data_IF_860473396439
#
_entry.id   IF_860473396439
#
_cell.length_a   1.000
_cell.length_b   1.000
_cell.length_c   1.000
_cell.angle_alpha   90.00
_cell.angle_beta   90.00
_cell.angle_gamma   90.00
#
_symmetry.space_group_name_H-M   'P 1'
#
loop_
_entity.id
_entity.type
_entity.pdbx_description
1 polymer ?
#
# COMPACT_ATOMS: atom_id res chain seq x y z
N UNK A 1 -17.77 -20.20 7.05
CA UNK A 1 -16.84 -19.45 7.72
C UNK A 1 -15.68 -17.46 7.41
N UNK A 2 -16.03 -17.04 8.06
CA UNK A 2 -14.81 -15.93 7.66
C UNK A 2 -13.46 -16.04 7.77
N UNK A 3 -12.69 -15.20 7.48
CA UNK A 3 -11.18 -15.56 7.42
C UNK A 3 -10.52 -14.33 8.99
N UNK A 4 -10.08 -15.00 9.26
CA UNK A 4 -9.72 -14.00 10.95
C UNK A 4 -9.03 -12.84 11.06
N UNK A 5 -7.83 -12.69 9.51
CA UNK A 5 -7.52 -11.56 9.35
C UNK A 5 -7.90 -10.28 8.81
N UNK A 6 -8.93 -10.54 7.33
CA UNK A 6 -9.49 -9.83 6.85
C UNK A 6 -11.27 -9.90 6.19
N UNK A 7 -11.64 -11.05 7.17
CA UNK A 7 -13.52 -11.25 7.18
C UNK A 7 -13.86 -11.74 5.89
N UNK A 8 -13.33 -11.47 5.18
CA UNK A 8 -13.54 -12.49 3.70
C UNK A 8 -13.79 -14.17 3.92
N UNK A 9 -14.52 -14.77 2.96
CA UNK A 9 -14.94 -16.18 2.75
C UNK A 9 -13.53 -16.94 3.06
N UNK A 10 -13.53 -17.86 3.66
CA UNK A 10 -12.09 -18.43 3.57
C UNK A 10 -11.84 -20.17 2.68
N UNK A 11 -10.96 -19.92 2.25
CA UNK A 11 -10.65 -21.19 1.28
C UNK A 11 -9.70 -22.28 1.61
N UNK A 12 -10.00 -22.88 2.96
CA UNK A 12 -9.40 -24.25 3.59
C UNK A 12 -7.98 -23.73 4.34
N UNK A 13 -7.92 -22.50 4.03
CA UNK A 13 -6.13 -21.81 4.76
C UNK A 13 -6.49 -22.15 6.30
N UNK A 14 -6.00 -22.97 7.15
CA UNK A 14 -6.10 -23.03 8.43
C UNK A 14 -5.04 -22.83 9.26
N UNK A 15 -4.44 -22.93 10.72
CA UNK A 15 -3.63 -22.89 11.43
C UNK A 15 -4.14 -24.20 12.42
N UNK A 16 -2.41 -24.70 12.72
CA UNK A 16 -2.23 -25.93 13.40
C UNK A 16 -1.34 -25.56 14.76
N UNK A 17 -1.62 -25.54 16.04
CA UNK A 17 -0.69 -24.95 17.02
C UNK A 17 0.22 -26.83 17.62
N UNK A 18 1.20 -26.86 16.94
CA UNK A 18 1.95 -27.89 17.39
C UNK A 18 2.30 -28.06 18.76
N UNK A 19 2.18 -27.44 19.68
CA UNK A 19 2.45 -27.43 21.27
C UNK A 19 1.85 -28.26 21.29
N UNK A 20 0.43 -28.43 20.99
CA UNK A 20 -0.78 -29.38 21.60
C UNK A 20 -0.59 -30.92 21.25
N UNK A 21 -0.91 -31.69 22.10
CA UNK A 21 -0.86 -33.36 21.17
C UNK A 21 -1.76 -33.19 20.27
N UNK A 22 -1.72 -34.42 19.76
CA UNK A 22 -2.82 -34.97 18.60
C UNK A 22 -3.74 -35.06 19.20
N UNK A 23 -5.18 -34.87 19.25
CA UNK A 23 -6.42 -34.95 19.52
C UNK A 23 -6.85 -33.58 20.54
N UNK A 24 -5.58 -33.29 20.88
CA UNK A 24 -6.16 -31.60 21.67
C UNK A 24 -7.37 -31.09 21.24
N UNK A 25 -8.23 -30.64 21.20
CA UNK A 25 -9.38 -29.35 20.30
C UNK A 25 -8.35 -28.45 20.26
N UNK A 26 -7.67 -27.83 20.93
CA UNK A 26 -6.46 -26.77 20.84
C UNK A 26 -5.82 -26.61 19.91
N UNK A 27 -5.17 -27.93 19.34
CA UNK A 27 -4.32 -28.23 18.49
C UNK A 27 -4.85 -27.80 17.01
N UNK A 28 -6.18 -27.50 16.38
CA UNK A 28 -6.40 -27.43 15.50
C UNK A 28 -7.97 -26.51 15.63
N UNK A 29 -8.01 -24.97 15.96
CA UNK A 29 -8.84 -24.03 16.49
C UNK A 29 -9.97 -23.95 15.02
N UNK A 30 -10.76 -24.27 15.03
CA UNK A 30 -11.83 -24.19 14.41
C UNK A 30 -11.72 -22.72 13.49
N UNK A 31 -11.92 -21.58 14.59
CA UNK A 31 -11.84 -20.22 14.24
C UNK A 31 -11.00 -19.80 13.33
N UNK A 32 -9.81 -20.50 13.52
CA UNK A 32 -8.67 -20.00 12.79
C UNK A 32 -8.35 -20.52 11.63
N UNK A 33 -9.56 -19.83 10.30
CA UNK A 33 -9.30 -20.17 8.73
C UNK A 33 -9.02 -18.66 8.25
N UNK A 34 -8.72 -19.09 7.22
CA UNK A 34 -7.95 -18.23 6.19
C UNK A 34 -8.36 -17.74 4.44
N UNK A 35 -8.42 -16.93 4.35
CA UNK A 35 -8.94 -17.05 2.66
C UNK A 35 -7.73 -17.00 1.85
N UNK A 36 -6.77 -16.89 2.28
CA UNK A 36 -5.27 -16.50 1.05
C UNK A 36 -4.36 -17.06 2.11
N UNK A 37 -2.94 -17.78 1.35
CA UNK A 37 -1.86 -17.76 1.90
C UNK A 37 -0.93 -16.91 2.63
N UNK A 38 -1.31 -15.37 2.09
CA UNK A 38 -0.91 -14.15 2.43
C UNK A 38 -1.27 -13.84 3.74
N UNK A 39 -3.08 -13.96 4.22
CA UNK A 39 -3.44 -13.88 5.40
C UNK A 39 -2.99 -14.59 6.65
N UNK A 40 -2.72 -16.58 5.96
CA UNK A 40 -2.47 -17.18 7.25
C UNK A 40 -0.86 -16.68 7.51
N UNK A 41 -0.12 -16.00 6.34
CA UNK A 41 1.45 -15.85 6.91
C UNK A 41 1.62 -14.29 7.88
N UNK A 42 0.51 -13.89 7.45
CA UNK A 42 -0.02 -12.27 8.75
C UNK A 42 0.15 -13.00 9.99
N UNK A 43 -0.79 -14.02 9.74
CA UNK A 43 -1.41 -14.46 11.05
C UNK A 43 -0.24 -15.31 12.19
N UNK A 44 0.70 -16.31 11.27
CA UNK A 44 1.43 -16.92 12.16
C UNK A 44 2.81 -16.35 12.25
N UNK A 45 2.82 -14.72 11.53
CA UNK A 45 3.80 -13.42 11.68
C UNK A 45 3.88 -13.29 13.30
N UNK A 46 2.31 -12.60 13.53
CA UNK A 46 1.91 -12.25 14.94
C UNK A 46 1.65 -13.30 15.73
N UNK A 47 1.55 -14.60 15.43
CA UNK A 47 1.29 -15.28 16.74
C UNK A 47 2.30 -15.61 17.10
N UNK A 48 3.15 -15.85 16.64
CA UNK A 48 4.75 -16.34 16.44
C UNK A 48 5.64 -14.98 17.18
N UNK A 49 5.50 -14.11 17.04
CA UNK A 49 5.71 -12.47 18.02
C UNK A 49 5.31 -12.56 19.54
N UNK A 50 3.78 -12.90 19.31
CA UNK A 50 2.82 -13.02 20.54
C UNK A 50 3.14 -14.35 21.31
N UNK A 51 3.51 -15.16 20.98
CA UNK A 51 4.17 -16.13 21.54
C UNK A 51 5.91 -16.13 22.07
N UNK A 52 6.74 -15.21 21.26
CA UNK A 52 8.15 -15.44 21.67
C UNK A 52 8.04 -14.38 22.98
N UNK A 53 7.05 -13.07 22.93
CA UNK A 53 6.94 -12.46 23.95
C UNK A 53 6.19 -12.61 25.27
N UNK A 54 5.18 -13.86 24.96
CA UNK A 54 4.48 -14.59 26.69
C UNK A 54 5.82 -15.23 26.89
N UNK A 55 6.64 -16.31 26.40
CA UNK A 55 8.19 -16.96 26.58
C UNK A 55 8.83 -16.00 27.35
N UNK A 56 8.73 -15.04 27.06
CA UNK A 56 9.99 -13.93 27.76
C UNK A 56 10.97 -13.87 26.79
N UNK A 57 11.04 -14.28 25.73
CA UNK A 57 11.75 -14.65 24.74
C UNK A 57 12.11 -12.89 23.98
N UNK A 58 11.05 -12.07 23.77
CA UNK A 58 11.50 -10.81 23.19
C UNK A 58 10.46 -10.20 23.97
N UNK A 59 11.16 -8.83 24.52
CA UNK A 59 10.12 -7.73 24.97
C UNK A 59 9.10 -7.55 24.12
N UNK A 60 7.59 -7.37 24.96
CA UNK A 60 6.45 -6.75 24.77
C UNK A 60 6.97 -5.36 23.83
N UNK A 61 7.93 -5.17 22.82
CA UNK A 61 7.51 -3.78 22.33
C UNK A 61 6.24 -3.45 21.26
N UNK A 62 5.21 -3.00 21.47
CA UNK A 62 4.40 -2.41 20.59
C UNK A 62 5.36 -2.71 19.17
N UNK A 63 4.09 -3.46 18.05
CA UNK A 63 5.51 -3.12 16.91
C UNK A 63 4.54 -2.19 15.62
N UNK A 64 5.22 -1.20 15.91
CA UNK A 64 5.19 0.31 15.44
C UNK A 64 4.07 0.12 14.21
N UNK A 65 2.87 0.77 14.64
CA UNK A 65 1.69 0.16 13.61
C UNK A 65 1.36 0.86 12.37
N UNK A 66 3.09 1.10 11.54
CA UNK A 66 3.01 1.61 10.05
C UNK A 66 4.45 0.82 9.90
N UNK A 67 4.10 -0.28 9.44
CA UNK A 67 5.10 -1.07 8.02
C UNK A 67 4.63 -0.17 7.02
N UNK A 68 5.44 0.74 6.27
CA UNK A 68 5.10 1.16 5.57
C UNK A 68 5.35 0.74 4.52
N UNK A 69 4.55 0.51 3.13
CA UNK A 69 4.64 -0.27 2.50
C UNK A 69 6.16 0.26 0.93
N UNK A 70 6.90 -0.33 0.22
CA UNK A 70 8.11 -0.23 0.00
C UNK A 70 7.81 1.29 -1.45
N UNK A 71 6.52 1.53 -1.73
CA UNK A 71 6.35 2.59 -2.32
C UNK A 71 6.16 3.64 -1.48
N UNK A 72 5.38 3.63 -0.36
CA UNK A 72 5.48 4.49 0.57
C UNK A 72 7.17 4.83 1.25
N UNK A 73 8.06 3.76 1.68
CA UNK A 73 9.06 4.44 2.18
C UNK A 73 9.71 4.79 0.80
N UNK A 74 9.67 4.44 -0.40
CA UNK A 74 10.10 5.09 -2.01
C UNK A 74 9.99 6.68 -1.86
N UNK A 75 8.38 6.68 -1.01
CA UNK A 75 7.95 8.46 -1.91
C UNK A 75 8.21 8.96 -0.22
N UNK A 76 8.51 8.72 0.61
CA UNK A 76 9.05 9.30 1.74
C UNK A 76 10.53 9.88 2.17
N UNK A 77 11.31 9.05 1.00
CA UNK A 77 12.57 9.03 0.52
C UNK A 77 12.93 9.94 -0.31
N UNK A 78 11.86 10.34 -1.41
CA UNK A 78 11.79 11.16 -1.61
C UNK A 78 11.43 12.95 -1.32
N UNK A 79 10.59 12.99 -0.34
CA UNK A 79 10.46 14.06 0.68
C UNK A 79 11.22 15.04 1.05
N UNK A 80 12.65 14.14 1.44
CA UNK A 80 14.04 14.65 2.27
C UNK A 80 14.36 15.74 1.30
N UNK A 81 14.08 15.76 -0.12
CA UNK A 81 14.88 16.73 -0.66
C UNK A 81 14.19 18.23 -0.24
N UNK A 82 12.40 18.02 -0.84
CA UNK A 82 11.79 19.31 -0.48
C UNK A 82 11.25 20.11 0.78
N UNK A 83 12.19 18.57 1.79
CA UNK A 83 12.09 18.86 3.00
C UNK A 83 13.42 20.08 3.39
N UNK A 84 14.36 19.51 3.05
CA UNK A 84 15.78 20.61 2.71
C UNK A 84 15.69 21.42 2.14
N UNK A 85 15.18 21.92 1.08
CA UNK A 85 15.05 22.80 0.76
C UNK A 85 13.48 24.43 1.22
N UNK A 86 12.91 23.61 1.52
CA UNK A 86 11.92 24.21 2.93
C UNK A 86 12.58 24.63 4.02
N UNK A 87 13.48 23.93 4.72
CA UNK A 87 13.97 23.94 5.82
C UNK A 87 15.45 24.79 5.74
N UNK A 88 15.73 24.47 4.46
CA UNK A 88 16.99 25.91 3.82
C UNK A 88 16.32 27.56 4.28
N UNK A 89 15.10 27.60 3.31
CA UNK A 89 14.27 29.07 3.24
C UNK A 89 13.88 29.42 4.78
N UNK A 90 13.73 28.48 5.59
CA UNK A 90 13.56 28.93 6.79
C UNK A 90 14.39 29.48 7.60
N UNK A 91 15.65 28.76 7.87
CA UNK A 91 16.95 29.33 8.30
C UNK A 91 16.97 27.90 9.96
N UNK A 92 16.98 26.47 9.83
CA UNK A 92 16.99 25.55 10.36
C UNK A 92 18.06 25.69 12.02
N UNK A 93 17.78 27.08 12.21
CA UNK A 93 19.10 27.52 13.16
C UNK A 93 18.49 27.95 14.69
N UNK A 94 16.94 27.34 14.70
CA UNK A 94 16.28 27.11 15.75
C UNK A 94 15.57 25.75 16.28
N UNK A 95 15.31 25.39 17.50
CA UNK A 95 14.80 23.97 17.67
C UNK A 95 13.54 23.71 17.20
N UNK A 96 13.06 22.85 17.01
CA UNK A 96 11.52 22.78 16.03
C UNK A 96 10.31 23.00 16.91
N UNK A 97 10.66 23.17 18.44
CA UNK A 97 9.51 23.64 19.58
C UNK A 97 9.69 25.31 19.17
N UNK A 98 10.13 26.11 18.68
CA UNK A 98 10.56 27.78 18.78
C UNK A 98 9.52 27.77 17.18
N UNK A 99 9.21 27.10 16.13
CA UNK A 99 8.64 27.40 14.77
C UNK A 99 7.62 28.15 15.35
N UNK A 100 7.39 29.06 14.49
CA UNK A 100 5.88 29.80 14.61
C UNK A 100 4.93 28.76 13.88
N UNK A 101 3.41 28.24 13.77
CA UNK A 101 2.48 28.52 13.01
C UNK A 101 2.83 28.12 11.89
N UNK A 102 2.67 29.15 11.00
CA UNK A 102 3.00 29.51 9.69
C UNK A 102 4.68 29.05 8.81
N UNK A 103 5.44 28.95 9.79
CA UNK A 103 6.73 27.77 9.47
C UNK A 103 6.81 26.31 9.36
N UNK A 104 5.79 26.12 10.30
CA UNK A 104 5.60 24.67 10.54
C UNK A 104 4.89 24.06 9.05
N UNK A 105 3.44 24.93 8.88
CA UNK A 105 2.99 24.46 8.47
C UNK A 105 3.52 24.52 7.11
N UNK A 106 4.45 25.33 6.50
CA UNK A 106 5.22 25.25 4.89
C UNK A 106 5.97 24.30 4.85
N UNK A 107 6.92 24.23 5.83
CA UNK A 107 7.47 22.69 6.24
C UNK A 107 6.29 21.35 5.82
N UNK A 108 5.20 21.08 6.03
CA UNK A 108 4.27 20.27 6.71
C UNK A 108 3.77 19.99 4.82
N UNK A 109 3.53 21.22 4.45
CA UNK A 109 2.79 21.43 3.11
C UNK A 109 3.79 21.18 2.06
N UNK A 110 4.82 21.56 2.05
CA UNK A 110 5.82 20.65 1.24
C UNK A 110 5.99 19.35 1.25
N UNK A 111 6.16 18.81 2.63
CA UNK A 111 6.31 16.93 2.55
C UNK A 111 4.95 16.61 2.07
N UNK A 112 3.77 17.38 2.66
CA UNK A 112 2.32 16.56 1.66
C UNK A 112 2.57 16.76 0.55
N UNK A 113 2.52 17.70 -0.32
CA UNK A 113 2.66 18.02 -1.71
C UNK A 113 3.68 16.86 -2.09
N UNK A 114 5.11 17.03 -1.87
CA UNK A 114 5.67 16.00 -2.53
C UNK A 114 5.38 14.67 -2.04
N UNK A 115 4.59 14.24 -1.36
CA UNK A 115 3.98 12.65 -1.04
C UNK A 115 3.15 12.34 -1.68
N UNK A 116 1.90 13.51 -2.46
CA UNK A 116 1.21 13.07 -3.16
C UNK A 116 1.61 13.22 -4.33
N UNK A 117 2.40 14.02 -4.74
CA UNK A 117 3.09 14.24 -6.20
C UNK A 117 3.49 13.03 -6.48
N UNK A 118 4.86 11.80 -5.51
CA UNK A 118 5.37 11.04 -5.77
C UNK A 118 4.23 9.68 -5.89
N UNK A 119 3.37 9.60 -4.92
CA UNK A 119 1.88 8.46 -5.21
C UNK A 119 1.26 8.87 -6.54
N UNK A 120 0.85 9.97 -6.99
CA UNK A 120 0.16 10.26 -8.17
C UNK A 120 1.44 9.78 -9.38
N UNK A 121 2.52 9.98 -9.11
CA UNK A 121 3.42 9.76 -9.85
C UNK A 121 3.52 7.96 -10.77
N UNK A 122 3.36 7.61 -8.74
CA UNK A 122 3.43 5.50 -9.12
C UNK A 122 1.93 5.38 -9.34
N UNK A 123 1.20 5.55 -9.15
CA UNK A 123 -0.69 5.49 -9.27
C UNK A 123 -0.30 5.56 -11.34
N UNK A 124 -0.34 6.90 -11.37
CA UNK A 124 0.26 7.10 -13.66
C UNK A 124 1.05 5.98 -13.98
N UNK A 125 2.02 5.51 -13.28
CA UNK A 125 3.20 4.27 -13.94
C UNK A 125 2.36 3.22 -14.04
N UNK A 126 1.56 2.88 -12.53
CA UNK A 126 0.96 1.32 -12.64
C UNK A 126 -0.46 1.29 -13.05
N UNK A 127 -0.66 2.06 -13.45
CA UNK A 127 -2.54 2.55 -13.71
C UNK A 127 -3.19 1.27 -14.58
N UNK A 128 -1.97 0.72 -15.61
CA UNK A 128 -2.10 -0.01 -16.29
C UNK A 128 -1.06 -1.34 -16.04
N UNK A 129 -1.45 -3.00 -15.20
CA UNK A 129 -0.65 -3.94 -14.86
C UNK A 129 -0.35 -4.06 -16.21
N UNK A 130 1.20 -4.37 -16.64
CA UNK A 130 1.56 -4.89 -17.24
C UNK A 130 1.49 -6.37 -17.74
N UNK A 131 0.96 -6.76 -18.76
CA UNK A 131 0.65 -8.08 -19.45
C UNK A 131 2.03 -8.55 -20.16
N UNK A 132 2.19 -9.70 -19.36
CA UNK A 132 3.33 -10.20 -19.91
C UNK A 132 3.00 -10.75 -21.04
N UNK A 133 3.76 -10.39 -22.26
CA UNK A 133 3.83 -10.54 -23.54
C UNK A 133 3.26 -9.78 -24.74
N UNK A 134 2.49 -8.86 -24.00
CA UNK A 134 1.72 -7.78 -24.66
C UNK A 134 2.63 -6.40 -24.52
N UNK A 135 2.75 -5.19 -25.52
CA UNK A 135 3.08 -3.85 -25.57
C UNK A 135 2.06 -3.03 -24.08
N UNK A 136 2.95 -2.16 -23.43
CA UNK A 136 2.15 -1.52 -22.60
C UNK A 136 1.20 -0.66 -23.39
N UNK A 137 -0.36 -1.20 -22.66
CA UNK A 137 -1.71 -0.71 -23.14
C UNK A 137 -1.32 0.89 -22.83
N UNK A 138 -1.65 1.53 -24.03
CA UNK A 138 -1.65 3.46 -24.08
C UNK A 138 -2.73 3.37 -23.52
N UNK A 139 -2.95 4.68 -22.40
CA UNK A 139 -4.00 5.54 -21.95
C UNK A 139 -4.91 5.33 -22.65
N UNK A 140 -6.53 4.68 -22.47
CA UNK A 140 -7.40 4.45 -23.68
C UNK A 140 -8.17 6.31 -23.37
N UNK A 141 -7.55 6.60 -22.31
CA UNK A 141 -8.04 8.43 -22.06
C UNK A 141 -7.13 9.53 -22.67
N UNK A 142 -5.75 8.91 -22.58
CA UNK A 142 -4.92 9.98 -23.99
C UNK A 142 -5.93 10.51 -24.65
N UNK A 143 -6.38 10.04 -26.03
CA UNK A 143 -6.97 9.99 -26.65
C UNK A 143 -8.33 9.80 -26.99
N UNK A 144 -9.30 10.05 -25.93
CA UNK A 144 -10.61 9.32 -25.85
C UNK A 144 -11.57 9.44 -26.90
N UNK A 145 -11.30 10.16 -28.27
CA UNK A 145 -11.78 10.24 -29.32
C UNK A 145 -11.22 9.84 -30.50
N UNK A 146 -9.89 8.93 -30.50
CA UNK A 146 -8.89 8.33 -31.39
C UNK A 146 -9.67 7.51 -32.31
N UNK A 147 -10.12 6.89 -31.81
CA UNK A 147 -11.13 5.71 -32.42
C UNK A 147 -12.95 6.41 -32.76
N UNK A 148 -13.34 7.36 -32.76
CA UNK A 148 -14.63 7.82 -33.12
C UNK A 148 -14.30 8.10 -34.48
N UNK A 149 -13.28 8.49 -35.74
CA UNK A 149 -13.28 8.22 -36.70
C UNK A 149 -13.72 6.99 -37.59
N UNK A 150 -14.07 6.15 -36.96
CA UNK A 150 -14.70 4.46 -37.14
C UNK A 150 -16.00 4.41 -37.01
N UNK A 151 -16.56 5.24 -35.96
CA UNK A 151 -17.42 4.90 -34.96
C UNK A 151 -18.63 6.53 -35.41
N UNK A 152 -18.47 6.99 -36.53
CA UNK A 152 -19.76 7.56 -36.68
C UNK A 152 -20.78 7.12 -37.72
N UNK A 153 -21.96 7.19 -37.42
CA UNK A 153 -23.41 6.40 -37.89
C UNK A 153 -23.58 6.88 -39.10
N UNK A 154 -22.97 8.44 -39.58
CA UNK A 154 -23.23 8.86 -40.64
C UNK A 154 -22.22 9.60 -41.89
N UNK A 155 -21.45 8.77 -41.83
CA UNK A 155 -20.31 9.04 -42.85
C UNK A 155 -21.04 7.89 -43.94
N UNK A 156 -21.83 7.85 -44.97
CA UNK A 156 -22.07 7.44 -46.09
C UNK A 156 -21.12 7.58 -47.04
N UNK A 157 -20.10 6.66 -47.66
CA UNK A 157 -19.74 6.56 -48.21
C UNK A 157 -20.15 7.42 -49.96
N UNK A 158 -20.14 8.82 -49.87
CA UNK A 158 -20.76 9.74 -51.04
C UNK A 158 -20.19 11.16 -50.93
N UNK A 159 -19.60 11.30 -50.86
CA UNK A 159 -18.95 12.89 -50.84
C UNK A 159 -17.27 12.94 -51.46
N UNK A 160 -17.08 12.14 -51.92
CA UNK A 160 -15.45 12.80 -53.19
C UNK A 160 -16.35 13.51 -53.89
N UNK A 161 -16.19 14.72 -54.67
CA UNK A 161 -15.86 15.70 -55.40
C UNK A 161 -16.01 16.73 -54.78
#
# INVERSE_FOLDING_TARGET
MKCWVCNRQARGFGHTDNRHGVGNPRRYPIDWVFCSKKCQDTFHAMYGNWQRALDGRVDLKEVPMIDPSDIELASMKKCLKAFGESAGEIGFNKPLGEYSEAEALRVIDAIVTCWTDAMLAHHEQTKFPPVRGLPPTPDPLAHPFADLEDDLPWVVEGDKK
#
